data_IF_792035992697
#
_entry.id   IF_792035992697
#
_cell.length_a   1.000
_cell.length_b   1.000
_cell.length_c   1.000
_cell.angle_alpha   90.00
_cell.angle_beta   90.00
_cell.angle_gamma   90.00
#
_symmetry.space_group_name_H-M   'P 1'
#
loop_
_entity.id
_entity.type
_entity.pdbx_description
1 polymer ?
#
# COMPACT_ATOMS: atom_id res chain seq x y z
N UNK A 1 -19.59 -13.19 -2.43
CA UNK A 1 -19.81 -11.95 -1.36
C UNK A 1 -19.22 -10.90 -1.77
N UNK A 2 -19.58 -9.75 -1.39
CA UNK A 2 -19.00 -8.27 -1.89
C UNK A 2 -17.90 -8.25 -0.62
N UNK A 3 -17.14 -7.35 -1.01
CA UNK A 3 -16.05 -7.05 -0.47
C UNK A 3 -16.52 -5.64 0.39
N UNK A 4 -16.20 -5.59 1.79
CA UNK A 4 -16.14 -4.68 2.72
C UNK A 4 -14.90 -4.08 3.11
N UNK A 5 -15.10 -2.67 3.10
CA UNK A 5 -13.99 -1.92 3.47
C UNK A 5 -13.91 -0.99 4.51
N UNK A 6 -12.89 -0.91 5.65
CA UNK A 6 -13.23 -0.50 7.09
C UNK A 6 -11.79 0.00 6.66
N UNK A 7 -12.05 0.82 7.54
CA UNK A 7 -10.40 2.50 8.01
C UNK A 7 -9.78 1.96 8.77
N UNK A 8 -8.37 1.61 8.75
CA UNK A 8 -7.32 1.04 9.20
C UNK A 8 -6.62 1.91 9.45
N UNK A 9 -6.72 2.97 10.90
CA UNK A 9 -5.85 4.41 11.41
C UNK A 9 -4.64 3.34 12.16
N UNK A 10 -4.98 2.06 12.88
CA UNK A 10 -3.38 1.06 13.39
C UNK A 10 -2.73 1.21 11.70
N UNK A 11 -2.90 0.72 10.70
CA UNK A 11 -1.85 0.67 9.54
C UNK A 11 -1.60 2.01 8.79
N UNK A 12 -2.35 2.91 9.07
CA UNK A 12 -2.38 4.67 8.49
C UNK A 12 -0.76 4.90 9.54
N UNK A 13 -1.00 4.47 11.08
CA UNK A 13 0.03 5.28 12.13
C UNK A 13 1.42 4.42 11.65
N UNK A 14 1.36 3.27 11.16
CA UNK A 14 2.91 2.14 10.63
C UNK A 14 2.73 2.88 9.88
N UNK A 15 2.52 3.00 8.39
CA UNK A 15 2.66 3.61 7.12
C UNK A 15 3.44 4.99 7.44
N UNK A 16 3.19 5.95 8.41
CA UNK A 16 3.51 7.13 8.69
C UNK A 16 4.96 7.20 9.34
N UNK A 17 4.98 6.02 10.22
CA UNK A 17 6.29 5.89 10.56
C UNK A 17 7.54 5.27 9.93
N UNK A 18 6.96 4.09 8.86
CA UNK A 18 7.92 3.47 8.29
C UNK A 18 8.23 4.49 6.82
N UNK A 19 7.29 5.64 6.34
CA UNK A 19 7.60 6.84 5.03
C UNK A 19 8.91 7.51 6.09
N UNK A 20 8.94 8.15 7.63
CA UNK A 20 9.71 8.55 8.02
C UNK A 20 11.31 7.74 8.33
N UNK A 21 11.17 6.58 8.58
CA UNK A 21 12.49 5.81 8.80
C UNK A 21 12.87 5.04 7.90
N UNK A 22 12.39 4.76 6.63
CA UNK A 22 12.77 4.15 5.00
C UNK A 22 13.27 5.03 4.13
N UNK A 23 13.23 6.53 4.43
CA UNK A 23 14.28 7.81 3.21
C UNK A 23 13.10 7.47 1.95
N UNK A 24 11.77 7.50 2.31
CA UNK A 24 10.58 7.85 1.71
C UNK A 24 10.14 9.43 1.28
N UNK A 25 11.14 10.15 1.56
CA UNK A 25 11.15 11.62 1.84
C UNK A 25 10.29 12.08 1.02
N UNK A 26 9.55 12.32 -0.28
CA UNK A 26 9.05 12.17 -1.81
C UNK A 26 7.41 11.96 -1.46
N UNK A 27 7.37 11.15 -0.33
CA UNK A 27 6.17 10.59 -0.12
C UNK A 27 5.16 11.22 1.16
N UNK A 28 4.21 11.72 0.90
CA UNK A 28 3.56 12.54 1.52
C UNK A 28 2.46 11.74 2.09
N UNK A 29 3.02 11.10 3.92
CA UNK A 29 1.97 10.43 4.55
C UNK A 29 0.16 10.87 4.80
N UNK A 30 -0.03 12.34 4.39
CA UNK A 30 -1.09 13.05 4.73
C UNK A 30 -2.03 12.61 3.55
N UNK A 31 -1.41 11.61 2.24
CA UNK A 31 -2.15 11.97 0.67
C UNK A 31 -2.03 10.29 0.33
N UNK A 32 -1.97 9.61 1.76
CA UNK A 32 -2.25 8.21 1.90
C UNK A 32 -3.46 8.00 2.78
N UNK A 33 -4.13 7.08 2.31
CA UNK A 33 -5.58 6.43 3.20
C UNK A 33 -4.81 4.92 3.24
N UNK A 34 -5.41 4.45 4.49
CA UNK A 34 -5.55 2.93 4.85
C UNK A 34 -6.58 2.44 5.10
N UNK A 35 -6.69 1.27 4.45
CA UNK A 35 -8.29 0.54 4.33
C UNK A 35 -8.01 -0.59 4.74
N UNK A 36 -8.36 -1.53 5.56
CA UNK A 36 -8.51 -2.93 5.96
C UNK A 36 -9.94 -3.79 5.21
N UNK A 37 -9.49 -4.68 4.00
CA UNK A 37 -10.98 -4.71 3.55
C UNK A 37 -11.21 -6.63 3.82
N UNK A 38 -12.31 -7.00 3.60
CA UNK A 38 -13.00 -8.16 4.03
C UNK A 38 -13.93 -8.88 3.21
N UNK A 39 -13.98 -10.14 2.61
CA UNK A 39 -14.67 -11.01 2.01
C UNK A 39 -13.89 -11.50 0.31
N UNK A 40 -12.39 -10.77 0.08
CA UNK A 40 -11.72 -11.30 -0.63
C UNK A 40 -11.10 -13.39 -0.72
N UNK A 41 -11.52 -13.78 -2.09
CA UNK A 41 -11.30 -15.00 -2.10
C UNK A 41 -9.53 -15.08 -2.86
N UNK A 42 -9.32 -14.06 -3.20
CA UNK A 42 -7.48 -14.06 -3.53
C UNK A 42 -7.08 -14.54 -2.53
N UNK A 43 -6.56 -15.74 -2.34
CA UNK A 43 -5.15 -16.74 -1.80
C UNK A 43 -4.09 -15.59 -1.36
N UNK A 44 -3.34 -15.39 -2.04
CA UNK A 44 -2.16 -14.92 -2.23
C UNK A 44 -1.33 -13.75 -1.98
N UNK A 45 -2.76 -12.66 -2.08
CA UNK A 45 -2.61 -11.23 -1.67
C UNK A 45 -2.96 -11.15 0.13
N UNK A 46 -1.87 -10.58 0.19
CA UNK A 46 -1.52 -9.54 1.68
C UNK A 46 -2.19 -8.09 1.52
N UNK A 47 -1.39 -7.61 0.64
CA UNK A 47 -1.73 -6.00 0.23
C UNK A 47 -1.89 -5.57 -1.05
N UNK A 48 -2.45 -4.25 -0.89
CA UNK A 48 -2.30 -3.35 -2.14
C UNK A 48 -2.48 -2.31 -2.02
N UNK A 49 -1.68 -1.65 -3.25
CA UNK A 49 -1.94 0.19 -3.35
C UNK A 49 -2.37 0.13 -4.41
N UNK A 50 -3.42 1.58 -4.39
CA UNK A 50 -4.06 1.97 -5.39
C UNK A 50 -4.18 3.60 -5.68
N UNK A 51 -3.63 3.76 -7.21
CA UNK A 51 -3.22 5.15 -7.41
C UNK A 51 -5.01 5.95 -7.75
N UNK A 52 -5.36 7.14 -7.04
CA UNK A 52 -6.09 8.07 -7.43
C UNK A 52 -5.93 8.06 -8.91
N UNK A 53 -7.02 7.83 -9.46
CA UNK A 53 -6.83 8.07 -11.34
C UNK A 53 -6.62 9.44 -11.46
N UNK A 54 -5.93 9.76 -11.95
CA UNK A 54 -5.47 10.85 -13.56
C UNK A 54 -6.65 11.78 -13.40
N UNK A 55 -7.77 11.69 -14.13
CA UNK A 55 -8.96 12.06 -14.92
C UNK A 55 -9.32 12.97 -13.33
N UNK A 56 -9.78 11.81 -12.38
CA UNK A 56 -10.52 12.32 -11.06
C UNK A 56 -9.78 13.09 -10.50
N UNK A 57 -8.18 13.18 -10.30
CA UNK A 57 -7.56 14.51 -9.96
C UNK A 57 -7.59 15.56 -10.31
N UNK A 58 -8.01 15.56 -11.62
CA UNK A 58 -7.71 16.59 -12.59
C UNK A 58 -9.60 17.78 -12.29
N UNK A 59 -10.52 16.83 -12.16
CA UNK A 59 -12.11 16.78 -12.45
C UNK A 59 -12.32 17.83 -10.65
N UNK A 60 -11.80 17.29 -9.66
CA UNK A 60 -11.72 17.49 -8.47
C UNK A 60 -10.75 18.52 -7.72
N UNK A 61 -9.72 19.04 -8.66
CA UNK A 61 -9.02 19.62 -8.40
C UNK A 61 -7.74 18.99 -7.11
N UNK A 62 -8.14 18.24 -7.30
CA UNK A 62 -7.06 17.00 -5.91
C UNK A 62 -6.04 16.67 -6.70
N UNK A 63 -4.53 17.15 -5.95
CA UNK A 63 -3.18 16.49 -5.71
C UNK A 63 -3.44 14.53 -6.05
N UNK A 64 -1.81 14.29 -6.35
CA UNK A 64 -1.99 13.04 -6.35
C UNK A 64 -1.92 11.98 -4.84
N UNK A 65 -2.86 11.31 -4.85
CA UNK A 65 -3.38 10.44 -3.54
C UNK A 65 -3.12 8.98 -3.93
N UNK A 66 -3.09 8.23 -2.69
CA UNK A 66 -2.70 6.63 -2.81
C UNK A 66 -3.48 5.54 -1.23
N UNK A 67 -4.18 4.58 -2.10
CA UNK A 67 -5.41 4.04 -0.65
C UNK A 67 -3.93 2.52 -0.53
N UNK A 68 -3.45 2.32 0.38
CA UNK A 68 -2.95 1.00 0.84
C UNK A 68 -4.30 0.06 1.46
N UNK A 69 -4.51 -0.99 0.98
CA UNK A 69 -5.29 -1.82 0.94
C UNK A 69 -4.86 -3.04 1.83
N UNK A 70 -5.19 -3.60 3.56
CA UNK A 70 -4.78 -4.20 3.85
C UNK A 70 -5.78 -5.53 3.57
N UNK A 71 -5.41 -6.92 3.10
CA UNK A 71 -6.79 -7.98 3.40
C UNK A 71 -6.92 -8.74 4.76
N UNK A 72 -7.76 -8.55 5.47
CA UNK A 72 -7.40 -8.46 6.84
C UNK A 72 -7.78 -10.67 6.89
N UNK A 73 -8.27 -11.16 6.55
CA UNK A 73 -8.17 -12.86 6.20
C UNK A 73 -6.73 -13.49 6.44
N UNK A 74 -5.45 -12.57 6.09
CA UNK A 74 -3.94 -12.91 6.03
C UNK A 74 -2.80 -11.88 6.36
N UNK A 75 -3.39 -10.51 6.04
CA UNK A 75 -2.41 -9.88 6.68
C UNK A 75 -2.44 -9.74 7.95
N UNK A 76 -3.50 -9.67 8.57
CA UNK A 76 -3.98 -10.03 9.97
C UNK A 76 -3.03 -11.43 11.02
N UNK A 77 -3.01 -12.24 10.56
CA UNK A 77 -2.79 -13.35 10.66
C UNK A 77 -0.61 -13.46 10.65
N UNK A 78 0.14 -12.16 9.63
CA UNK A 78 1.46 -12.11 10.08
C UNK A 78 1.78 -11.64 11.65
N UNK A 79 3.21 -12.15 11.47
CA UNK A 79 4.13 -11.14 12.77
C UNK A 79 4.10 -10.16 11.96
N UNK A 80 4.54 -8.94 13.51
CA UNK A 80 4.79 -7.17 13.17
C UNK A 80 5.62 -7.28 12.27
N UNK A 81 6.78 -7.60 12.11
CA UNK A 81 7.62 -7.91 11.03
C UNK A 81 7.63 -8.09 10.15
N UNK A 82 7.03 -9.03 9.63
CA UNK A 82 6.33 -9.75 7.98
C UNK A 82 5.23 -8.54 7.24
N UNK A 83 4.77 -7.62 8.42
CA UNK A 83 3.18 -6.63 8.15
C UNK A 83 4.62 -6.10 7.71
N UNK A 84 5.58 -5.17 8.16
CA UNK A 84 6.20 -4.02 7.96
C UNK A 84 6.83 -4.82 6.51
N UNK A 85 6.96 -5.69 6.11
CA UNK A 85 8.09 -6.00 5.48
C UNK A 85 6.91 -5.47 3.87
N UNK A 86 5.40 -6.12 4.07
CA UNK A 86 4.45 -6.12 2.73
C UNK A 86 4.23 -4.88 2.92
N UNK A 87 3.87 -3.74 4.21
CA UNK A 87 4.13 -2.56 3.82
C UNK A 87 4.65 -1.46 2.99
N UNK A 88 5.50 -2.22 3.31
CA UNK A 88 6.73 -1.56 2.48
C UNK A 88 6.73 -1.75 1.20
N UNK A 89 6.51 -3.01 0.83
CA UNK A 89 6.23 -3.50 -0.64
C UNK A 89 5.83 -2.71 -1.33
N UNK A 90 4.41 -2.13 -0.33
CA UNK A 90 3.51 -1.48 -0.90
C UNK A 90 3.96 0.24 -1.14
N UNK A 91 4.27 0.27 -0.06
CA UNK A 91 5.09 1.86 -0.35
C UNK A 91 5.96 1.73 -1.45
N UNK A 92 6.52 0.77 -2.01
CA UNK A 92 7.67 1.06 -3.18
C UNK A 92 7.25 1.27 -4.58
N UNK A 93 5.78 1.22 -4.81
CA UNK A 93 4.83 1.26 -5.76
C UNK A 93 4.80 2.49 -6.05
N UNK A 94 4.84 3.33 -5.05
CA UNK A 94 4.75 5.20 -5.40
C UNK A 94 5.97 5.72 -6.06
N UNK A 95 5.29 6.41 -7.33
CA UNK A 95 6.91 6.61 -7.76
C UNK A 95 7.77 7.86 -7.52
N UNK A 96 8.55 7.65 -7.43
CA UNK A 96 9.79 8.94 -6.71
C UNK A 96 9.38 10.38 -7.30
N UNK A 97 8.64 10.44 -7.55
CA UNK A 97 8.12 11.88 -8.51
C UNK A 97 6.95 12.00 -7.45
N UNK A 98 6.00 11.23 -6.81
CA UNK A 98 4.50 11.17 -6.32
C UNK A 98 3.18 11.76 -7.10
N UNK A 99 3.67 11.11 -8.53
CA UNK A 99 3.03 11.55 -9.78
C UNK A 99 1.37 11.14 -9.94
N UNK A 100 0.90 10.50 -9.13
CA UNK A 100 -0.47 9.68 -9.37
C UNK A 100 -0.81 8.80 -9.83
N UNK A 101 0.59 7.99 -10.62
CA UNK A 101 0.52 7.21 -10.83
C UNK A 101 0.99 5.49 -10.24
N UNK A 102 1.29 4.20 -10.92
CA UNK A 102 1.87 2.78 -10.40
C UNK A 102 3.31 2.62 -10.64
N UNK A 103 4.38 1.94 -10.09
CA UNK A 103 5.54 2.13 -10.70
C UNK A 103 5.25 0.30 -10.23
N UNK A 104 5.68 -0.44 -11.78
CA UNK A 104 5.50 -2.07 -11.89
C UNK A 104 6.31 -2.34 -10.86
N UNK A 105 6.31 -2.94 -10.43
CA UNK A 105 7.34 -3.33 -9.29
C UNK A 105 8.04 -4.90 -10.29
N UNK A 106 9.22 -5.13 -10.79
CA UNK A 106 9.55 -6.12 -11.52
C UNK A 106 9.53 -7.17 -10.18
N UNK A 107 9.10 -7.99 -10.86
CA UNK A 107 8.68 -9.76 -10.43
C UNK A 107 10.01 -10.07 -10.63
N UNK A 108 11.18 -9.96 -9.60
CA UNK A 108 13.03 -11.01 -9.73
C UNK A 108 11.87 -11.93 -8.86
N UNK A 109 12.39 -12.94 -9.89
CA UNK A 109 11.89 -14.60 -9.24
C UNK A 109 12.43 -15.01 -7.41
N UNK A 110 11.90 -15.05 -6.24
CA UNK A 110 12.87 -15.31 -5.34
C UNK A 110 13.92 -16.58 -5.01
N UNK A 111 14.16 -16.84 -5.85
CA UNK A 111 15.01 -17.99 -6.81
C UNK A 111 16.71 -17.51 -6.55
N UNK A 112 16.83 -16.47 -6.72
CA UNK A 112 18.18 -15.69 -6.21
C UNK A 112 18.61 -14.84 -5.08
N UNK A 113 18.19 -15.22 -3.84
CA UNK A 113 18.93 -14.86 -2.64
C UNK A 113 19.72 -16.52 -2.26
N UNK A 114 20.93 -16.97 -2.90
CA UNK A 114 21.89 -17.98 -2.78
C UNK A 114 22.51 -17.30 -1.34
N UNK A 115 21.99 -18.07 -0.16
CA UNK A 115 22.98 -18.02 1.26
C UNK A 115 24.34 -19.00 0.52
#
# INVERSE_FOLDING_TARGET
MAIKYYSAPDIKRKISELIQNNGFHNVSAERIYCFRSKGSSSRRILARIWSFPKIWQQALYMEPRYVIEVLSERFDKLSPEKQEEVLIHELKHIPKKFSGGLRKHDHKNPRSIRL
#
